data_IF_588162414163
#
_entry.id   IF_588162414163
#
_cell.length_a   1.000
_cell.length_b   1.000
_cell.length_c   1.000
_cell.angle_alpha   90.00
_cell.angle_beta   90.00
_cell.angle_gamma   90.00
#
_symmetry.space_group_name_H-M   'P 1'
#
loop_
_entity.id
_entity.type
_entity.pdbx_description
1 polymer ?
#
# COMPACT_ATOMS: atom_id res chain seq x y z
N UNK A 1 88.82 -61.75 7.95
CA UNK A 1 87.96 -60.74 7.64
C UNK A 1 86.55 -61.14 7.82
N UNK A 2 86.24 -60.99 8.99
CA UNK A 2 85.04 -61.34 10.10
C UNK A 2 83.48 -60.27 9.50
N UNK A 3 82.49 -60.70 8.42
CA UNK A 3 82.25 -59.98 8.61
C UNK A 3 80.38 -60.45 10.01
N UNK A 4 80.41 -59.35 10.82
CA UNK A 4 79.37 -59.26 11.24
C UNK A 4 78.05 -59.22 10.65
N UNK A 5 76.94 -60.22 10.72
CA UNK A 5 75.61 -60.33 10.63
C UNK A 5 75.16 -59.94 11.54
N UNK A 6 74.42 -58.07 11.01
CA UNK A 6 73.59 -57.62 12.22
C UNK A 6 72.22 -58.60 12.59
N UNK A 7 72.06 -59.26 13.65
CA UNK A 7 70.89 -60.39 13.93
C UNK A 7 70.13 -58.52 13.91
N UNK A 8 68.97 -58.76 13.09
CA UNK A 8 67.58 -57.38 13.68
C UNK A 8 66.70 -57.68 14.15
N UNK A 9 66.32 -57.37 15.14
CA UNK A 9 65.89 -57.71 16.41
C UNK A 9 64.47 -57.50 15.67
N UNK A 10 63.62 -58.99 15.15
CA UNK A 10 62.37 -59.19 14.44
C UNK A 10 61.41 -58.42 15.47
N UNK A 11 61.34 -58.72 16.68
CA UNK A 11 60.12 -57.89 18.04
C UNK A 11 60.40 -56.61 18.11
N UNK A 12 61.03 -56.02 17.66
CA UNK A 12 61.74 -54.62 17.64
C UNK A 12 60.73 -54.02 15.97
N UNK A 13 61.04 -54.68 15.07
CA UNK A 13 60.08 -54.39 13.34
C UNK A 13 58.49 -54.87 13.99
N UNK A 14 58.18 -56.09 14.65
CA UNK A 14 57.03 -56.46 14.93
C UNK A 14 56.66 -55.42 15.35
N UNK A 15 56.89 -54.98 16.83
CA UNK A 15 56.53 -53.64 17.24
C UNK A 15 56.29 -52.13 16.31
N UNK A 16 57.21 -52.07 15.52
CA UNK A 16 57.16 -50.54 14.79
C UNK A 16 55.80 -50.93 13.67
N UNK A 17 55.67 -52.31 13.22
CA UNK A 17 54.60 -52.52 12.28
C UNK A 17 53.12 -52.06 13.13
N UNK A 18 53.15 -52.55 14.33
CA UNK A 18 52.01 -52.63 15.11
C UNK A 18 51.73 -51.21 15.19
N UNK A 19 52.47 -50.25 15.87
CA UNK A 19 52.23 -48.76 16.40
C UNK A 19 52.14 -48.39 14.51
N UNK A 20 52.70 -48.77 13.67
CA UNK A 20 52.17 -47.75 12.46
C UNK A 20 50.84 -48.48 11.86
N UNK A 21 50.73 -49.42 12.06
CA UNK A 21 48.96 -49.72 12.12
C UNK A 21 48.03 -49.29 12.32
N UNK A 22 48.49 -48.96 13.79
CA UNK A 22 47.25 -48.20 15.29
C UNK A 22 47.61 -46.94 14.87
N UNK A 23 48.05 -46.42 14.53
CA UNK A 23 48.41 -44.90 13.88
C UNK A 23 47.63 -45.00 12.19
N UNK A 24 47.94 -45.56 11.48
CA UNK A 24 47.39 -45.77 10.19
C UNK A 24 45.39 -45.62 10.53
N UNK A 25 45.24 -46.47 11.39
CA UNK A 25 43.81 -46.97 11.79
C UNK A 25 43.14 -45.39 12.15
N UNK A 26 43.82 -44.83 13.36
CA UNK A 26 43.33 -43.94 13.82
C UNK A 26 43.22 -42.33 12.85
N UNK A 27 44.10 -42.71 12.04
CA UNK A 27 43.93 -41.35 11.15
C UNK A 27 42.59 -41.49 9.89
N UNK A 28 42.71 -42.95 9.69
CA UNK A 28 41.63 -43.26 9.22
C UNK A 28 39.99 -43.12 9.84
N UNK A 29 40.21 -43.66 10.80
CA UNK A 29 38.84 -43.18 11.63
C UNK A 29 38.60 -41.94 11.90
N UNK A 30 39.81 -40.70 12.35
CA UNK A 30 39.53 -39.80 12.14
C UNK A 30 38.89 -38.53 10.58
N UNK A 31 39.49 -39.05 9.74
CA UNK A 31 38.92 -38.76 8.38
C UNK A 31 37.92 -39.40 7.93
N UNK A 32 37.71 -40.30 8.43
CA UNK A 32 36.21 -40.87 8.18
C UNK A 32 34.98 -40.35 8.70
N UNK A 33 35.36 -40.04 10.16
CA UNK A 33 34.73 -39.55 11.08
C UNK A 33 33.97 -37.44 10.25
N UNK A 34 35.79 -37.02 10.34
CA UNK A 34 35.70 -35.58 9.43
C UNK A 34 34.54 -35.67 8.15
N UNK A 35 34.97 -36.51 7.52
CA UNK A 35 33.85 -36.78 5.86
C UNK A 35 32.63 -37.02 6.50
N UNK A 36 32.25 -37.83 7.55
CA UNK A 36 30.59 -37.71 7.91
C UNK A 36 30.11 -36.46 8.43
N UNK A 37 30.64 -35.67 9.43
CA UNK A 37 30.22 -34.95 9.92
C UNK A 37 30.36 -33.41 8.98
N UNK A 38 30.84 -33.26 7.69
CA UNK A 38 30.97 -32.42 7.00
C UNK A 38 29.73 -32.83 5.80
N UNK A 39 29.32 -34.10 5.98
CA UNK A 39 28.11 -34.56 4.79
C UNK A 39 26.89 -34.28 5.61
N UNK A 40 26.91 -34.50 7.01
CA UNK A 40 25.20 -33.48 7.82
C UNK A 40 25.70 -32.63 7.79
N UNK A 41 26.87 -31.53 8.36
CA UNK A 41 26.68 -30.31 7.86
C UNK A 41 25.86 -29.58 6.55
N UNK A 42 26.49 -30.08 5.85
CA UNK A 42 26.24 -29.89 4.13
C UNK A 42 24.19 -30.58 4.11
N UNK A 43 23.97 -31.86 4.65
CA UNK A 43 22.62 -31.95 4.79
C UNK A 43 21.62 -30.90 5.87
N UNK A 44 21.98 -30.72 6.58
CA UNK A 44 21.45 -29.37 7.32
C UNK A 44 21.24 -28.36 6.65
N UNK A 45 22.07 -27.91 5.92
CA UNK A 45 22.65 -26.71 5.73
C UNK A 45 21.29 -26.50 4.49
N UNK A 46 21.08 -27.54 3.49
CA UNK A 46 20.60 -27.77 2.72
C UNK A 46 18.70 -28.22 2.99
N UNK A 47 18.40 -28.85 3.99
CA UNK A 47 17.15 -28.28 4.61
C UNK A 47 16.81 -27.69 5.07
N UNK A 48 17.62 -26.58 5.55
CA UNK A 48 17.55 -25.16 6.04
C UNK A 48 16.72 -24.08 4.40
N UNK A 49 18.20 -24.65 3.85
CA UNK A 49 17.43 -23.67 2.32
C UNK A 49 16.10 -23.97 1.98
N UNK A 50 16.03 -25.44 1.76
CA UNK A 50 14.92 -26.02 1.09
C UNK A 50 13.73 -25.09 1.94
N UNK A 51 13.71 -25.54 2.95
CA UNK A 51 12.82 -24.75 4.17
C UNK A 51 12.54 -23.22 3.93
N UNK A 52 13.75 -22.29 3.73
CA UNK A 52 13.31 -20.85 3.68
C UNK A 52 12.77 -21.14 2.39
N UNK A 53 13.34 -21.24 1.48
CA UNK A 53 12.68 -21.41 -0.27
C UNK A 53 11.24 -21.60 -0.23
N UNK A 54 11.15 -22.58 0.96
CA UNK A 54 9.66 -23.07 1.16
C UNK A 54 8.40 -21.83 1.32
N UNK A 55 9.31 -21.51 2.87
CA UNK A 55 8.59 -20.63 3.10
C UNK A 55 8.07 -18.81 2.74
N UNK A 56 9.52 -18.46 1.70
CA UNK A 56 9.08 -18.00 1.14
C UNK A 56 8.37 -18.12 -0.17
N UNK A 57 8.34 -19.28 -0.82
CA UNK A 57 7.02 -19.44 -1.57
C UNK A 57 5.62 -19.35 -1.37
N UNK A 58 5.23 -19.69 0.12
CA UNK A 58 3.74 -19.57 0.56
C UNK A 58 3.54 -17.83 1.07
N UNK A 59 4.52 -17.39 1.71
CA UNK A 59 4.88 -15.83 2.29
C UNK A 59 4.15 -14.99 0.40
N UNK A 60 5.09 -15.36 -0.64
CA UNK A 60 4.41 -15.09 -2.05
C UNK A 60 3.15 -15.08 -2.25
N UNK A 61 3.27 -16.81 -2.17
CA UNK A 61 1.64 -16.94 -2.92
C UNK A 61 0.39 -16.46 -1.52
N UNK A 62 0.84 -15.90 -0.89
CA UNK A 62 -0.38 -15.37 0.58
C UNK A 62 -0.91 -14.34 -0.16
N UNK A 63 0.74 -12.92 -0.27
CA UNK A 63 0.49 -11.94 -1.05
C UNK A 63 -0.31 -11.92 -1.98
N UNK A 64 -0.29 -12.69 -3.31
CA UNK A 64 -0.76 -12.67 -4.57
C UNK A 64 -2.27 -12.94 -4.73
N UNK A 65 -2.77 -13.61 -3.00
CA UNK A 65 -3.69 -13.91 -3.37
C UNK A 65 -4.83 -13.08 -2.39
N UNK A 66 -4.01 -12.32 -1.29
CA UNK A 66 -4.55 -11.07 -0.39
C UNK A 66 -4.51 -9.75 -1.58
N UNK A 67 -3.56 -9.79 -2.53
CA UNK A 67 -3.39 -8.80 -3.52
C UNK A 67 -4.80 -8.87 -4.97
N UNK A 68 -4.97 -10.29 -4.78
CA UNK A 68 -6.17 -10.59 -5.80
C UNK A 68 -7.69 -10.21 -5.19
N UNK A 69 -7.94 -10.47 -3.78
CA UNK A 69 -9.04 -10.40 -3.01
C UNK A 69 -9.51 -9.08 -3.11
N UNK A 70 -8.28 -7.88 -2.92
CA UNK A 70 -8.01 -6.48 -2.50
C UNK A 70 -8.98 -5.73 -3.87
N UNK A 71 -7.78 -6.33 -4.97
CA UNK A 71 -8.46 -5.82 -6.32
C UNK A 71 -9.60 -6.47 -6.94
N UNK A 72 -10.26 -7.06 -6.22
CA UNK A 72 -11.87 -8.11 -6.50
C UNK A 72 -12.77 -7.08 -5.51
N UNK A 73 -12.08 -6.31 -4.47
CA UNK A 73 -12.90 -5.75 -3.39
C UNK A 73 -12.83 -4.44 -3.90
N UNK A 74 -12.05 -4.01 -4.59
CA UNK A 74 -11.86 -2.67 -4.77
C UNK A 74 -12.63 -2.13 -6.23
N UNK A 75 -12.94 -2.97 -6.68
CA UNK A 75 -13.25 -3.03 -8.35
C UNK A 75 -14.83 -2.14 -8.70
N UNK A 76 -15.27 -1.98 -9.45
CA UNK A 76 -16.50 -1.51 -9.34
C UNK A 76 -17.28 -2.55 -9.70
N UNK A 77 -18.38 -3.04 -8.91
CA UNK A 77 -19.33 -4.07 -9.06
C UNK A 77 -20.87 -3.57 -8.76
N UNK A 78 -21.89 -3.46 -10.44
CA UNK A 78 -22.80 -2.88 -9.76
C UNK A 78 -24.01 -3.83 -9.00
N UNK A 79 -24.54 -3.43 -8.09
CA UNK A 79 -25.38 -3.87 -7.30
C UNK A 79 -24.27 -4.85 -6.00
N UNK A 80 -23.34 -4.33 -5.99
CA UNK A 80 -22.75 -4.82 -4.47
C UNK A 80 -22.36 -3.82 -3.92
N UNK A 81 -22.72 -3.69 -2.37
CA UNK A 81 -22.93 -2.46 -2.28
C UNK A 81 -21.12 -1.88 -1.21
N UNK A 82 -21.30 -0.53 -0.99
CA UNK A 82 -19.74 -0.17 -0.85
C UNK A 82 -19.96 0.95 0.22
N UNK A 83 -19.00 0.56 1.42
CA UNK A 83 -19.33 1.39 2.37
C UNK A 83 -20.58 0.77 3.53
N UNK A 84 -20.05 1.57 4.35
CA UNK A 84 -21.12 0.99 5.84
C UNK A 84 -21.95 2.50 6.73
N UNK A 85 -22.95 3.33 6.86
CA UNK A 85 -23.41 4.17 7.85
C UNK A 85 -23.30 3.84 8.95
N UNK A 86 -23.00 2.52 9.55
CA UNK A 86 -23.00 1.89 10.40
C UNK A 86 -21.64 1.91 10.97
N UNK A 87 -21.18 3.21 12.27
CA UNK A 87 -20.13 3.17 12.63
C UNK A 87 -19.91 2.41 13.90
N UNK A 88 -18.34 1.98 14.69
CA UNK A 88 -18.16 1.70 15.93
C UNK A 88 -17.72 3.13 16.35
N UNK A 89 -18.15 3.08 17.25
CA UNK A 89 -18.32 4.18 18.31
C UNK A 89 -16.83 4.28 19.24
N UNK A 90 -16.24 2.81 19.19
CA UNK A 90 -15.08 2.52 20.10
C UNK A 90 -14.34 2.68 19.02
N UNK A 91 -14.11 2.47 18.19
CA UNK A 91 -12.54 3.18 16.97
C UNK A 91 -12.50 4.31 16.67
N UNK A 92 -11.17 4.97 17.18
CA UNK A 92 -10.90 6.10 16.35
C UNK A 92 -10.02 5.81 14.83
N UNK A 93 -10.93 6.31 13.97
CA UNK A 93 -10.13 6.12 12.77
C UNK A 93 -10.11 7.04 11.98
N UNK A 94 -9.09 7.20 11.21
CA UNK A 94 -8.75 8.78 10.37
C UNK A 94 -8.62 8.09 9.08
N UNK A 95 -8.91 8.57 7.82
CA UNK A 95 -9.08 8.16 6.53
C UNK A 95 -8.37 9.53 6.11
N UNK A 96 -7.21 9.51 5.83
CA UNK A 96 -6.50 10.67 5.06
C UNK A 96 -6.62 10.41 3.65
N UNK A 97 -7.40 11.57 3.09
CA UNK A 97 -7.48 11.28 1.39
C UNK A 97 -6.81 12.37 0.94
N UNK A 98 -6.14 11.99 -0.21
CA UNK A 98 -5.46 13.68 -1.30
C UNK A 98 -6.50 13.41 -2.76
N UNK A 99 -6.65 14.36 -3.24
CA UNK A 99 -6.79 14.69 -4.28
C UNK A 99 -6.54 15.29 -5.33
N UNK A 100 -6.66 15.35 -6.55
CA UNK A 100 -5.84 16.28 -7.70
C UNK A 100 -4.91 15.74 -7.89
N UNK A 101 -4.15 14.40 -7.38
CA UNK A 101 -2.60 13.27 -7.76
C UNK A 101 -2.87 12.94 -8.98
N UNK A 102 -2.04 11.99 -9.65
CA UNK A 102 -0.81 12.00 -9.23
C UNK A 102 0.41 13.64 -9.18
N UNK A 103 1.16 13.89 -8.60
CA UNK A 103 2.35 14.98 -9.10
C UNK A 103 3.58 14.90 -8.42
N UNK A 104 4.06 15.85 -8.68
CA UNK A 104 5.53 15.75 -8.42
C UNK A 104 5.35 15.32 -6.32
N UNK A 105 4.51 15.79 -6.05
CA UNK A 105 4.05 16.12 -4.34
C UNK A 105 3.67 14.61 -4.13
N UNK A 106 2.98 13.90 -4.71
CA UNK A 106 2.74 12.20 -4.77
C UNK A 106 3.51 11.52 -3.98
N UNK A 107 4.69 11.15 -4.23
CA UNK A 107 5.74 10.43 -4.09
C UNK A 107 6.05 11.07 -2.54
N UNK A 108 6.30 12.39 -2.39
CA UNK A 108 6.54 12.42 -0.78
C UNK A 108 5.58 12.71 0.12
N UNK A 109 4.29 12.52 -0.23
CA UNK A 109 2.94 12.07 0.59
C UNK A 109 3.47 10.76 1.00
N UNK A 110 3.95 10.30 -0.26
CA UNK A 110 3.93 8.65 0.28
C UNK A 110 5.23 8.43 1.30
N UNK A 111 6.81 8.80 1.25
CA UNK A 111 7.59 8.81 2.09
C UNK A 111 6.86 9.47 3.31
N UNK A 112 6.18 10.17 3.48
CA UNK A 112 5.56 11.06 5.02
C UNK A 112 4.73 9.38 5.38
N UNK A 113 3.41 9.11 4.14
CA UNK A 113 2.70 7.89 5.27
C UNK A 113 3.58 6.82 5.81
N UNK A 114 4.83 6.48 4.30
CA UNK A 114 5.33 5.10 4.80
C UNK A 114 6.33 5.45 6.42
N UNK A 115 6.34 6.41 6.59
CA UNK A 115 7.82 6.93 7.97
C UNK A 115 6.33 6.97 9.15
N UNK A 116 5.03 6.65 9.23
CA UNK A 116 4.09 6.83 9.97
C UNK A 116 3.17 5.56 9.76
N UNK A 117 3.48 4.89 9.04
CA UNK A 117 2.76 3.57 9.21
C UNK A 117 1.41 3.50 8.89
N UNK A 118 1.07 4.61 8.16
CA UNK A 118 -0.09 5.04 7.75
C UNK A 118 -0.61 4.84 6.05
N UNK A 119 -1.79 4.39 5.99
CA UNK A 119 -2.52 4.24 5.00
C UNK A 119 -3.33 5.08 4.47
N UNK A 120 -4.10 5.53 3.14
CA UNK A 120 -4.68 6.90 2.70
C UNK A 120 -5.15 6.40 1.62
N UNK A 121 -6.15 7.42 1.19
CA UNK A 121 -7.07 6.92 -0.46
C UNK A 121 -6.18 8.25 -1.15
N UNK A 122 -6.04 7.92 -2.57
CA UNK A 122 -5.72 9.15 -3.74
C UNK A 122 -7.18 8.98 -4.42
N UNK A 123 -7.14 10.31 -4.38
CA UNK A 123 -8.59 10.03 -5.58
C UNK A 123 -7.84 11.06 -6.71
N UNK A 124 -7.75 10.50 -8.09
CA UNK A 124 -6.82 10.48 -9.45
C UNK A 124 -7.59 11.41 -9.76
N UNK A 125 -6.66 12.18 -10.58
CA UNK A 125 -7.08 12.78 -12.15
C UNK A 125 -6.16 12.63 -13.06
N UNK A 126 -6.68 12.83 -14.39
CA UNK A 126 -5.59 12.87 -15.88
C UNK A 126 -4.47 13.86 -15.82
N UNK A 127 -4.66 15.07 -15.38
CA UNK A 127 -3.92 15.83 -15.85
C UNK A 127 -1.99 16.10 -15.78
N UNK A 128 -1.92 15.25 -15.47
CA UNK A 128 -0.17 15.23 -15.17
C UNK A 128 0.13 13.69 -15.44
N UNK A 129 0.28 13.53 -17.01
CA UNK A 129 0.68 12.21 -17.76
C UNK A 129 1.74 11.98 -17.02
N UNK A 130 2.85 13.00 -16.73
CA UNK A 130 4.17 12.28 -16.48
C UNK A 130 4.17 11.49 -15.09
N UNK A 131 3.26 11.36 -14.47
CA UNK A 131 3.02 10.53 -13.03
C UNK A 131 2.15 10.04 -12.81
N UNK A 132 1.50 9.80 -13.90
CA UNK A 132 0.43 8.72 -13.70
C UNK A 132 0.72 7.04 -13.15
N UNK A 133 2.06 6.98 -13.30
CA UNK A 133 2.98 5.35 -12.60
C UNK A 133 2.63 5.69 -11.45
N UNK A 134 2.66 6.72 -10.46
CA UNK A 134 2.65 7.22 -9.42
C UNK A 134 1.29 6.25 -9.23
N UNK A 135 -0.03 6.19 -9.47
CA UNK A 135 -0.98 5.70 -9.29
C UNK A 135 -0.71 4.23 -8.68
N UNK A 136 0.19 3.42 -9.61
CA UNK A 136 0.58 1.87 -9.08
C UNK A 136 1.48 2.24 -8.19
N UNK A 137 2.42 2.80 -7.92
CA UNK A 137 2.73 2.74 -6.52
C UNK A 137 2.23 3.39 -5.45
N UNK A 138 1.22 4.45 -5.60
CA UNK A 138 0.76 4.10 -3.99
C UNK A 138 0.17 3.02 -3.89
N UNK A 139 -0.75 2.29 -4.87
CA UNK A 139 -1.22 0.87 -4.69
C UNK A 139 -0.98 -0.25 -4.19
N UNK A 140 0.65 -0.32 -4.78
CA UNK A 140 1.70 -1.34 -4.47
C UNK A 140 2.24 -0.99 -2.79
N UNK A 141 2.09 0.09 -2.57
CA UNK A 141 2.61 0.37 -1.53
C UNK A 141 1.38 0.41 -0.37
N UNK A 142 -0.28 -0.21 -0.53
CA UNK A 142 -1.18 -0.83 0.22
C UNK A 142 -2.28 0.49 0.42
N UNK A 143 -2.22 1.46 -0.26
CA UNK A 143 -2.53 3.14 -0.27
C UNK A 143 -4.22 2.60 -1.52
N UNK A 144 -5.23 3.17 -1.25
CA UNK A 144 -6.73 3.03 -2.18
C UNK A 144 -5.83 3.52 -2.96
N UNK A 145 -6.99 3.79 -4.37
CA UNK A 145 -6.97 4.25 -5.29
C UNK A 145 -8.30 4.69 -5.49
N UNK A 146 -8.74 6.17 -5.73
CA UNK A 146 -10.25 6.51 -6.16
C UNK A 146 -10.32 7.03 -7.66
N UNK A 147 -11.21 7.28 -8.02
CA UNK A 147 -11.24 8.60 -9.27
C UNK A 147 -11.94 9.38 -8.73
N UNK A 148 -11.43 10.46 -9.30
CA UNK A 148 -11.41 12.01 -9.07
C UNK A 148 -12.25 12.54 -10.37
N UNK A 149 -11.64 12.75 -11.15
CA UNK A 149 -11.59 13.28 -12.67
C UNK A 149 -10.73 13.60 -13.92
N UNK A 150 -10.74 12.82 -14.78
CA UNK A 150 -9.80 13.06 -15.82
C UNK A 150 -9.26 14.46 -16.10
N UNK A 151 -10.17 15.38 -16.56
CA UNK A 151 -9.83 16.70 -16.70
C UNK A 151 -9.84 17.84 -15.82
N UNK A 152 -10.59 17.51 -14.71
CA UNK A 152 -10.93 18.75 -13.36
C UNK A 152 -11.32 20.00 -14.12
N UNK A 153 -12.19 20.13 -15.30
CA UNK A 153 -12.58 21.19 -15.41
C UNK A 153 -13.77 21.15 -15.61
N UNK A 154 -14.39 22.19 -13.99
CA UNK A 154 -15.91 22.38 -14.01
C UNK A 154 -16.94 22.77 -15.18
N UNK A 155 -16.73 23.14 -16.10
CA UNK A 155 -17.44 23.55 -17.26
C UNK A 155 -18.10 22.14 -18.26
N UNK A 156 -16.73 21.42 -17.96
CA UNK A 156 -16.85 20.12 -18.99
C UNK A 156 -17.34 19.29 -18.28
N UNK A 157 -17.02 18.89 -17.27
CA UNK A 157 -17.64 17.76 -16.32
C UNK A 157 -18.85 17.93 -15.86
N UNK A 158 -19.09 19.02 -15.64
CA UNK A 158 -20.72 19.17 -14.87
C UNK A 158 -21.46 19.90 -16.42
N UNK A 159 -21.22 19.55 -17.78
CA UNK A 159 -21.99 20.14 -18.65
C UNK A 159 -23.33 19.09 -18.96
N UNK A 160 -22.70 17.97 -18.26
CA UNK A 160 -24.26 17.18 -18.50
C UNK A 160 -24.06 16.04 -17.76
N UNK A 161 -25.01 14.88 -17.26
CA UNK A 161 -24.88 13.65 -16.65
C UNK A 161 -23.73 12.76 -17.50
N UNK A 162 -23.88 13.09 -18.88
CA UNK A 162 -23.11 12.20 -20.10
C UNK A 162 -21.62 12.52 -19.97
N UNK A 163 -21.90 13.99 -20.12
CA UNK A 163 -20.13 14.76 -19.97
C UNK A 163 -19.67 14.03 -17.87
N UNK A 164 -19.95 13.93 -17.31
CA UNK A 164 -19.49 13.54 -16.30
C UNK A 164 -19.00 12.27 -16.18
N UNK A 165 -19.89 11.08 -17.17
CA UNK A 165 -19.84 9.84 -16.83
C UNK A 165 -18.99 9.54 -17.90
N UNK A 166 -18.63 10.23 -19.42
CA UNK A 166 -17.47 10.10 -20.50
C UNK A 166 -16.01 10.49 -19.31
N UNK A 167 -16.14 11.69 -18.60
CA UNK A 167 -14.70 11.85 -17.75
C UNK A 167 -14.38 11.05 -16.87
N UNK A 168 -15.35 10.19 -15.98
CA UNK A 168 -15.12 9.47 -15.15
C UNK A 168 -14.73 7.92 -16.10
N UNK A 169 -15.19 7.70 -16.66
CA UNK A 169 -14.71 6.47 -17.53
C UNK A 169 -13.20 6.68 -18.10
N UNK A 170 -13.07 7.80 -18.50
CA UNK A 170 -11.94 8.11 -19.01
C UNK A 170 -10.68 7.78 -18.22
N UNK A 171 -11.15 8.25 -16.41
CA UNK A 171 -9.94 8.03 -15.42
C UNK A 171 -9.98 6.96 -15.22
N UNK A 172 -11.09 6.19 -15.37
CA UNK A 172 -11.16 4.84 -14.87
C UNK A 172 -10.71 4.35 -16.31
N UNK A 173 -10.39 4.19 -16.82
CA UNK A 173 -9.59 3.53 -17.85
C UNK A 173 -8.07 3.96 -17.51
N UNK A 174 -7.62 5.05 -17.20
CA UNK A 174 -6.30 5.07 -16.51
C UNK A 174 -6.19 4.41 -15.39
N UNK A 175 -6.60 4.46 -14.93
CA UNK A 175 -6.69 3.46 -13.04
C UNK A 175 -6.59 1.73 -13.67
N UNK A 176 -7.44 1.36 -14.38
CA UNK A 176 -7.10 0.06 -15.01
C UNK A 176 -5.72 -0.20 -15.64
N UNK A 177 -5.04 0.71 -16.70
CA UNK A 177 -3.84 0.89 -16.96
C UNK A 177 -3.11 0.34 -16.27
N UNK A 178 -3.11 1.05 -14.87
CA UNK A 178 -1.89 1.43 -13.67
C UNK A 178 -2.03 0.02 -13.10
N UNK A 179 -3.18 -0.53 -12.39
CA UNK A 179 -3.56 -1.18 -11.42
C UNK A 179 -4.42 -2.89 -11.63
N UNK A 180 -4.70 -2.48 -12.82
CA UNK A 180 -5.16 -4.04 -14.07
C UNK A 180 -7.08 -3.90 -13.52
N UNK A 181 -7.37 -2.67 -12.92
CA UNK A 181 -9.39 -2.77 -12.84
C UNK A 181 -9.84 -1.29 -12.60
N UNK A 182 -10.63 -0.84 -12.32
CA UNK A 182 -12.02 0.22 -12.30
C UNK A 182 -12.26 0.32 -10.36
N UNK A 183 -11.46 1.17 -9.96
CA UNK A 183 -12.11 1.48 -8.76
C UNK A 183 -13.55 1.74 -8.82
N UNK A 184 -14.27 1.24 -7.55
CA UNK A 184 -15.24 1.34 -7.29
C UNK A 184 -15.31 2.89 -6.33
N UNK A 185 -14.33 3.28 -5.47
CA UNK A 185 -14.73 4.92 -5.17
C UNK A 185 -14.26 5.81 -5.77
N UNK A 186 -14.76 6.76 -5.87
CA UNK A 186 -15.39 8.37 -6.49
C UNK A 186 -15.19 9.41 -5.18
N UNK A 187 -14.86 10.65 -5.87
CA UNK A 187 -14.82 11.95 -5.25
C UNK A 187 -15.19 12.65 -6.21
N UNK A 188 -16.49 13.82 -5.92
CA UNK A 188 -16.99 14.66 -6.79
C UNK A 188 -15.98 15.57 -6.94
N UNK A 189 -15.48 16.07 -8.40
CA UNK A 189 -14.72 17.56 -8.02
C UNK A 189 -15.90 18.86 -7.39
N UNK A 190 -14.94 18.95 -6.09
CA UNK A 190 -16.16 20.39 -5.62
C UNK A 190 -16.85 19.40 -4.07
N UNK A 191 -16.90 18.21 -4.16
CA UNK A 191 -17.78 17.50 -3.67
C UNK A 191 -19.28 17.58 -3.91
N UNK A 192 -19.88 16.68 -3.05
CA UNK A 192 -21.35 16.50 -3.59
C UNK A 192 -22.24 17.51 -3.14
N UNK A 193 -21.19 18.41 -2.09
CA UNK A 193 -22.22 19.39 -1.58
C UNK A 193 -22.05 20.75 -2.68
N UNK A 194 -21.18 20.74 -3.68
CA UNK A 194 -20.60 21.87 -4.97
C UNK A 194 -21.57 22.81 -5.42
N UNK A 195 -21.76 23.85 -5.13
CA UNK A 195 -22.69 24.88 -5.58
C UNK A 195 -22.33 25.43 -7.73
N UNK A 196 -20.88 24.86 -7.58
CA UNK A 196 -20.41 25.44 -8.87
C UNK A 196 -20.93 24.61 -10.41
N UNK A 197 -21.19 23.77 -9.66
CA UNK A 197 -21.90 22.71 -10.81
C UNK A 197 -23.27 23.31 -11.26
N UNK A 198 -23.98 23.91 -10.68
CA UNK A 198 -25.42 24.65 -10.89
C UNK A 198 -25.31 25.17 -11.72
N UNK A 199 -24.01 26.13 -12.48
CA UNK A 199 -24.29 27.20 -13.30
C UNK A 199 -24.05 26.61 -14.52
N UNK A 200 -23.72 25.36 -14.47
CA UNK A 200 -23.33 24.50 -16.03
C UNK A 200 -24.94 24.04 -16.16
N UNK A 201 -25.02 22.76 -15.22
CA UNK A 201 -26.89 22.24 -15.11
C UNK A 201 -27.05 21.99 -13.87
N UNK A 202 -28.37 22.94 -13.76
CA UNK A 202 -29.32 22.76 -12.61
C UNK A 202 -29.50 21.42 -11.83
N UNK A 203 -29.35 20.78 -10.88
CA UNK A 203 -29.99 19.70 -10.52
C UNK A 203 -28.99 18.84 -10.77
N UNK A 204 -27.64 18.58 -11.11
CA UNK A 204 -27.02 17.56 -11.79
C UNK A 204 -25.96 16.72 -10.70
N UNK A 205 -26.19 17.41 -9.39
CA UNK A 205 -25.66 16.48 -8.25
C UNK A 205 -26.15 15.81 -7.60
N UNK A 206 -27.60 16.39 -7.55
CA UNK A 206 -28.90 15.32 -7.03
C UNK A 206 -29.04 14.23 -7.84
N UNK A 207 -29.03 13.90 -9.23
CA UNK A 207 -28.84 13.20 -10.20
C UNK A 207 -27.55 12.19 -10.30
N UNK A 208 -26.22 12.92 -9.94
CA UNK A 208 -25.21 11.52 -10.03
C UNK A 208 -25.11 11.01 -8.96
N UNK A 209 -25.34 11.92 -8.08
CA UNK A 209 -25.15 11.30 -6.22
C UNK A 209 -25.97 9.19 -6.64
N UNK A 210 -27.39 9.23 -6.92
CA UNK A 210 -27.86 8.52 -7.32
C UNK A 210 -27.35 7.26 -8.65
N UNK A 211 -27.49 8.14 -9.30
CA UNK A 211 -26.64 7.15 -10.65
C UNK A 211 -25.32 6.58 -10.36
N UNK A 212 -24.52 7.32 -9.60
CA UNK A 212 -22.90 6.25 -9.40
C UNK A 212 -23.11 5.65 -8.78
N UNK A 213 -23.96 5.77 -7.53
CA UNK A 213 -24.46 4.18 -7.18
C UNK A 213 -25.01 3.03 -7.66
N UNK A 214 -26.03 3.36 -8.48
CA UNK A 214 -26.36 2.03 -9.36
C UNK A 214 -25.20 1.94 -10.28
N UNK A 215 -24.10 2.52 -10.69
CA UNK A 215 -23.35 2.11 -11.92
C UNK A 215 -22.04 0.86 -10.91
N UNK A 216 -22.78 1.10 -9.65
CA UNK A 216 -21.37 -0.09 -8.51
C UNK A 216 -20.54 1.04 -7.92
N UNK A 217 -20.36 2.02 -8.28
CA UNK A 217 -19.80 3.61 -7.61
C UNK A 217 -19.92 3.86 -5.84
N UNK A 218 -19.37 4.47 -5.37
CA UNK A 218 -19.36 4.57 -3.77
C UNK A 218 -18.71 6.32 -4.02
N UNK A 219 -19.29 7.19 -4.03
CA UNK A 219 -18.53 8.40 -3.39
C UNK A 219 -18.50 8.40 -2.14
N UNK A 220 -17.38 9.96 -2.01
CA UNK A 220 -16.86 9.98 -0.47
C UNK A 220 -16.78 11.24 -0.50
N UNK A 221 -17.24 12.24 0.39
CA UNK A 221 -17.43 13.47 0.67
C UNK A 221 -15.94 13.71 2.25
N UNK A 222 -15.84 13.96 2.92
CA UNK A 222 -15.59 14.19 4.16
C UNK A 222 -16.16 15.02 5.47
N UNK A 223 -15.35 14.85 6.29
CA UNK A 223 -16.17 16.29 7.81
C UNK A 223 -14.91 17.00 8.36
N UNK A 224 -13.91 16.45 7.96
CA UNK A 224 -12.86 17.69 8.20
C UNK A 224 -11.94 18.02 6.61
N UNK A 225 -11.69 19.65 6.46
CA UNK A 225 -11.28 19.92 5.53
C UNK A 225 -9.80 20.63 6.23
N UNK A 226 -9.02 20.27 5.53
CA UNK A 226 -7.21 20.87 5.86
C UNK A 226 -7.67 22.43 5.02
N UNK A 227 -8.17 22.67 4.53
CA UNK A 227 -8.24 24.35 3.93
C UNK A 227 -7.17 24.75 2.44
N UNK A 228 -6.62 23.39 2.44
CA UNK A 228 -5.62 23.37 2.00
C UNK A 228 -5.75 23.65 -0.07
N UNK A 229 -7.34 23.43 -0.29
CA UNK A 229 -7.90 23.86 -2.02
C UNK A 229 -7.74 24.74 -1.96
N UNK A 230 -7.29 26.28 -1.02
CA UNK A 230 -7.13 27.32 -1.52
C UNK A 230 -5.28 27.73 -1.27
N UNK A 231 -4.96 29.31 -1.07
CA UNK A 231 -3.88 29.44 -0.13
C UNK A 231 -3.81 29.53 1.00
N UNK A 232 -3.36 28.37 1.58
CA UNK A 232 -3.32 28.18 3.15
C UNK A 232 -2.04 27.66 3.74
N UNK A 233 -1.21 28.40 4.53
CA UNK A 233 -0.18 28.62 5.05
C UNK A 233 -0.09 27.04 5.69
N UNK A 234 1.36 26.72 6.15
CA UNK A 234 1.20 25.23 6.90
C UNK A 234 0.50 25.21 8.20
N UNK A 235 0.76 26.10 8.74
CA UNK A 235 0.04 26.56 10.32
C UNK A 235 -1.63 26.41 9.92
N UNK A 236 -1.68 27.16 9.08
CA UNK A 236 -3.72 27.47 9.22
C UNK A 236 -4.21 25.83 8.88
N UNK A 237 -3.30 25.06 7.53
CA UNK A 237 -3.42 23.28 7.63
C UNK A 237 -3.39 22.32 8.64
N UNK A 238 -2.69 22.87 9.51
CA UNK A 238 -1.88 21.72 10.46
C UNK A 238 -3.40 22.24 11.66
N UNK A 239 -3.78 23.27 11.55
CA UNK A 239 -4.81 23.83 12.62
C UNK A 239 -6.36 23.72 12.31
N UNK A 240 -6.44 23.27 10.65
CA UNK A 240 -7.65 22.87 10.39
C UNK A 240 -8.06 21.63 10.25
N UNK A 241 -6.59 20.76 10.03
CA UNK A 241 -6.56 19.19 10.03
C UNK A 241 -7.31 18.61 11.46
N UNK A 242 -6.55 19.10 12.46
CA UNK A 242 -6.43 19.17 13.73
C UNK A 242 -7.65 18.81 14.62
N UNK A 243 -8.16 17.65 15.25
CA UNK A 243 -9.77 17.76 15.95
C UNK A 243 -9.34 16.16 16.52
N UNK A 244 -9.88 16.43 17.67
CA UNK A 244 -10.14 15.05 18.44
C UNK A 244 -12.12 15.14 18.62
N UNK A 245 -13.10 15.59 18.07
CA UNK A 245 -14.44 15.85 18.14
C UNK A 245 -14.95 14.46 17.42
N UNK A 246 -14.52 14.19 16.53
CA UNK A 246 -15.13 12.54 16.08
C UNK A 246 -13.91 11.41 16.18
N UNK A 247 -14.90 10.25 16.52
CA UNK A 247 -14.33 9.27 16.41
C UNK A 247 -13.88 8.62 14.96
N UNK A 248 -14.47 9.26 14.18
CA UNK A 248 -14.49 8.77 12.87
C UNK A 248 -14.06 10.33 11.87
N UNK A 249 -12.87 10.04 11.75
CA UNK A 249 -12.52 11.26 10.96
C UNK A 249 -12.14 10.87 9.05
N UNK A 250 -12.96 11.72 8.07
CA UNK A 250 -12.43 11.69 6.74
C UNK A 250 -11.99 12.85 6.21
N UNK A 251 -10.25 13.64 6.45
CA UNK A 251 -9.45 14.27 6.08
C UNK A 251 -9.55 14.75 4.33
N UNK A 252 -10.03 16.02 4.01
CA UNK A 252 -9.79 16.53 2.87
C UNK A 252 -8.27 17.02 2.51
N UNK A 253 -7.45 16.98 1.60
CA UNK A 253 -5.96 17.74 1.08
C UNK A 253 -6.28 16.76 -0.12
N UNK A 254 -5.01 17.67 -0.79
CA UNK A 254 -4.77 18.14 -2.36
C UNK A 254 -3.08 17.36 -2.31
N UNK A 255 -3.02 16.16 -3.34
CA UNK A 255 -1.46 16.48 -3.61
C UNK A 255 -0.70 16.77 -4.82
N UNK A 256 -1.72 17.56 -5.90
CA UNK A 256 -1.46 18.49 -6.84
C UNK A 256 -0.43 19.01 -6.29
N UNK A 257 0.37 19.35 -7.76
CA UNK A 257 1.48 20.06 -7.95
C UNK A 257 2.14 21.32 -7.13
N UNK A 258 1.09 21.95 -6.87
CA UNK A 258 0.85 23.23 -5.74
C UNK A 258 1.00 23.05 -4.57
N UNK A 259 1.00 22.13 -4.15
CA UNK A 259 0.62 21.77 -2.78
C UNK A 259 1.54 21.65 -2.11
N UNK A 260 2.45 22.13 -2.26
CA UNK A 260 3.50 21.95 -1.46
C UNK A 260 3.77 21.99 0.30
N UNK A 261 2.46 23.12 0.98
CA UNK A 261 2.54 23.76 2.13
C UNK A 261 1.66 22.35 2.76
N UNK A 262 1.19 21.30 1.99
CA UNK A 262 0.36 20.03 2.66
C UNK A 262 1.10 19.33 2.48
N UNK A 263 2.66 19.07 1.94
CA UNK A 263 3.55 18.09 2.04
C UNK A 263 3.76 18.63 3.29
N UNK A 264 4.15 19.71 3.58
CA UNK A 264 4.78 20.37 5.00
C UNK A 264 4.30 20.28 5.74
N UNK A 265 3.19 20.08 5.87
CA UNK A 265 1.94 20.00 7.01
C UNK A 265 2.12 18.86 7.85
N UNK A 266 2.31 18.03 6.81
CA UNK A 266 1.56 16.05 6.78
C UNK A 266 2.31 15.76 8.10
N UNK A 267 3.56 16.11 8.41
CA UNK A 267 4.10 15.30 9.04
C UNK A 267 3.96 15.20 11.05
N UNK A 268 3.51 16.92 11.29
CA UNK A 268 2.77 16.79 12.37
C UNK A 268 1.18 16.71 12.36
N UNK A 269 0.63 16.86 11.58
CA UNK A 269 -1.07 15.93 11.27
C UNK A 269 -0.80 14.38 11.86
N UNK A 270 -0.28 14.04 11.05
CA UNK A 270 0.33 12.24 11.49
C UNK A 270 0.33 12.02 12.64
N UNK A 271 1.56 13.12 13.46
CA UNK A 271 1.60 13.15 14.48
C UNK A 271 0.39 13.10 15.53
N UNK A 272 -0.10 14.63 15.68
CA UNK A 272 -1.29 14.76 16.20
C UNK A 272 -2.44 13.31 16.11
N UNK A 273 -2.62 12.75 14.86
CA UNK A 273 -3.28 11.67 15.39
C UNK A 273 -3.16 10.56 15.48
N UNK A 274 -1.59 10.10 15.53
CA UNK A 274 -1.08 9.00 16.28
C UNK A 274 -1.09 9.59 18.05
N UNK A 275 -0.44 10.22 18.63
CA UNK A 275 -1.07 10.75 19.77
C UNK A 275 -2.34 10.23 20.30
N UNK A 276 -3.01 11.22 19.44
CA UNK A 276 -4.89 10.77 20.12
C UNK A 276 -5.78 9.29 19.79
N UNK A 277 -4.30 8.41 19.58
CA UNK A 277 -5.10 6.81 19.48
C UNK A 277 -5.76 6.95 18.64
N UNK A 278 -6.05 7.26 16.97
CA UNK A 278 -6.43 7.33 16.00
C UNK A 278 -5.75 6.26 15.12
N UNK A 279 -6.06 5.64 14.48
CA UNK A 279 -6.02 3.99 13.14
C UNK A 279 -6.29 5.01 11.87
N UNK A 280 -4.69 4.96 11.15
CA UNK A 280 -5.28 5.59 10.07
C UNK A 280 -5.20 4.25 8.78
N UNK A 281 -6.29 4.38 8.39
CA UNK A 281 -7.09 3.94 7.52
C UNK A 281 -7.19 4.15 6.23
N UNK A 282 -6.88 3.68 5.37
CA UNK A 282 -7.19 3.68 3.46
C UNK A 282 -9.02 3.30 3.55
N UNK A 283 -9.79 4.17 2.44
CA UNK A 283 -10.72 3.51 2.12
C UNK A 283 -10.88 2.29 1.61
N UNK A 284 -11.68 1.71 2.16
CA UNK A 284 -12.54 -0.25 1.38
C UNK A 284 -13.51 -0.47 1.57
N UNK A 285 -13.96 -1.50 0.98
CA UNK A 285 -15.68 -1.37 0.43
C UNK A 285 -16.11 -1.36 2.31
N UNK A 286 -15.70 -1.93 3.00
CA UNK A 286 -16.53 -1.82 4.61
C UNK A 286 -16.14 -0.66 5.36
N UNK A 287 -15.73 0.63 4.77
CA UNK A 287 -15.17 2.20 5.45
C UNK A 287 -16.63 2.58 5.66
N UNK A 288 -16.60 3.72 6.25
CA UNK A 288 -17.90 4.53 7.24
C UNK A 288 -18.20 5.60 6.06
N UNK A 289 -18.93 5.72 4.93
CA UNK A 289 -19.56 6.33 4.29
C UNK A 289 -19.54 7.79 4.89
N UNK A 290 -18.81 8.82 3.78
CA UNK A 290 -18.92 9.97 4.85
C UNK A 290 -19.46 11.28 3.46
N UNK A 291 -21.11 11.03 3.24
CA UNK A 291 -21.73 11.90 2.64
C UNK A 291 -22.02 13.67 3.21
N UNK A 292 -21.69 14.58 1.91
CA UNK A 292 -22.94 15.83 2.09
C UNK A 292 -23.93 15.52 1.73
N UNK A 293 -24.72 17.01 1.84
CA UNK A 293 -26.00 16.93 1.72
C UNK A 293 -25.65 17.91 0.34
N UNK A 294 -26.83 17.29 -1.13
CA UNK A 294 -26.31 17.77 -2.21
C UNK A 294 -27.17 19.45 -2.34
N UNK A 295 -26.76 20.21 -2.79
CA UNK A 295 -27.46 21.49 -2.49
C UNK A 295 -27.47 21.38 -4.44
N UNK A 296 -27.75 21.02 -5.22
CA UNK A 296 -27.81 20.96 -6.49
C UNK A 296 -28.41 20.20 -7.03
#
# INVERSE_FOLDING_TARGET
>A
MHKKRGRYNINALILCGLVFFVIAATIFCMVANGREAAREEQRIAAEKKQEEEKLAAEEKAREEKEQKERMQSDSVQPGVPVGTTEADDNEKVVYLTFDDGPSKNTQKVLDILDEYNAKATFFITGQQPEYLSMIKTAYDAGHTIGLHSYIHDYEKVYASVDAYFEDLEKIGEIAKEQIGFVPCYIRFPGGASNTVSRKYTKGIMSKLTEMVQEKGYQYYDWNVSSGDGSKATKEEIIKQSETDEYNHIMILFHDAATKDTTVEALPEILKYYQDHGYEFRAIDRDSLIFHHQTNN
#
